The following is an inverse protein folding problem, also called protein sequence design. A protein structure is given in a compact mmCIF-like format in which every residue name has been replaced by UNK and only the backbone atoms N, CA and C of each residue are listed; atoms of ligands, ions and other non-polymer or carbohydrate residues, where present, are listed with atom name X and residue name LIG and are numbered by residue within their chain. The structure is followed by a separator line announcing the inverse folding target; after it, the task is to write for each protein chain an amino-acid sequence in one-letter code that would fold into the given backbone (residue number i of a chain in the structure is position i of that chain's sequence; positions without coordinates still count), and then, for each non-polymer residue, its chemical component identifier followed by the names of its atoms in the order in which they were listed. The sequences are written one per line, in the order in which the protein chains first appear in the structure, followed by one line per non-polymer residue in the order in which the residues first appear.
data_IF_169553771365
#
_entry.id   IF_169553771365
#
_cell.length_a   1.000
_cell.length_b   1.000
_cell.length_c   1.000
_cell.angle_alpha   90.00
_cell.angle_beta   90.00
_cell.angle_gamma   90.00
#
_symmetry.space_group_name_H-M   'P 1'
#
loop_
_entity.id
_entity.type
_entity.pdbx_description
1 polymer ?
#
# COMPACT_ATOMS: atom_id res chain seq x y z
N UNK A 1 -1.14 23.45 -64.63
CA UNK A 1 -0.83 22.06 -63.91
C UNK A 1 0.48 21.64 -63.14
N UNK A 2 1.48 22.53 -62.67
CA UNK A 2 2.93 22.74 -62.29
C UNK A 2 2.41 23.33 -60.97
N UNK A 3 1.91 24.12 -60.57
CA UNK A 3 1.20 25.45 -59.36
C UNK A 3 0.16 24.02 -58.63
N UNK A 4 -0.61 23.07 -58.97
CA UNK A 4 -1.28 22.30 -58.25
C UNK A 4 -0.72 20.97 -57.85
N UNK A 5 0.19 20.29 -58.28
CA UNK A 5 1.47 19.59 -58.14
C UNK A 5 2.35 20.21 -56.85
N UNK A 6 2.91 21.46 -57.07
CA UNK A 6 3.22 22.18 -55.60
C UNK A 6 2.81 22.21 -54.79
N UNK A 7 1.32 22.70 -54.58
CA UNK A 7 0.49 22.88 -53.71
C UNK A 7 0.04 21.43 -52.96
N UNK A 8 0.02 20.01 -53.63
CA UNK A 8 -0.05 18.79 -53.13
C UNK A 8 1.36 18.42 -52.17
N UNK A 9 2.60 19.17 -52.75
CA UNK A 9 3.76 18.47 -52.48
C UNK A 9 4.13 19.37 -51.25
N UNK A 10 3.33 20.68 -51.16
CA UNK A 10 3.44 21.31 -49.79
C UNK A 10 2.73 21.37 -48.71
N UNK A 11 1.18 20.31 -49.25
CA UNK A 11 0.48 19.76 -47.76
C UNK A 11 0.34 18.55 -47.39
N UNK A 12 1.01 17.44 -48.13
CA UNK A 12 1.36 16.27 -48.39
C UNK A 12 2.20 16.02 -47.09
N UNK A 13 3.45 16.70 -47.77
CA UNK A 13 4.78 16.23 -46.83
C UNK A 13 4.45 16.51 -45.42
N UNK A 14 4.01 17.47 -44.52
CA UNK A 14 3.91 18.01 -43.68
C UNK A 14 2.70 17.21 -42.80
N UNK A 15 1.95 16.80 -43.48
CA UNK A 15 0.52 15.86 -43.23
C UNK A 15 1.35 14.43 -42.75
N UNK A 16 2.48 13.78 -43.45
CA UNK A 16 2.85 12.55 -42.98
C UNK A 16 3.52 13.13 -42.04
N UNK A 17 4.48 13.94 -41.91
CA UNK A 17 5.32 14.36 -40.72
C UNK A 17 4.65 14.12 -39.21
N UNK A 18 3.07 14.73 -39.48
CA UNK A 18 2.59 15.10 -38.11
C UNK A 18 1.78 13.69 -38.12
N UNK A 19 1.34 12.72 -39.37
CA UNK A 19 0.58 11.45 -38.75
C UNK A 19 2.02 10.66 -38.29
N UNK A 20 3.30 10.50 -38.77
CA UNK A 20 3.95 9.83 -38.32
C UNK A 20 4.53 10.09 -36.22
N UNK A 21 4.59 11.53 -36.37
CA UNK A 21 4.46 12.03 -35.13
C UNK A 21 3.39 11.51 -34.39
N UNK A 22 2.07 11.74 -34.77
CA UNK A 22 1.16 11.12 -33.71
C UNK A 22 0.98 9.49 -33.61
N UNK A 23 1.65 8.79 -34.33
CA UNK A 23 1.93 7.52 -34.57
C UNK A 23 2.98 7.01 -33.27
N UNK A 24 3.93 7.55 -33.46
CA UNK A 24 5.10 7.68 -32.45
C UNK A 24 3.93 7.69 -30.86
N UNK A 25 3.37 8.94 -30.43
CA UNK A 25 2.80 9.11 -29.33
C UNK A 25 1.89 8.17 -28.81
N UNK A 26 0.70 7.59 -29.92
CA UNK A 26 -0.26 6.18 -29.93
C UNK A 26 0.58 5.48 -29.36
N UNK A 27 1.54 4.75 -29.67
CA UNK A 27 2.92 3.77 -29.61
C UNK A 27 3.31 4.42 -27.54
N UNK A 28 2.82 5.33 -27.19
CA UNK A 28 3.47 5.80 -26.19
C UNK A 28 4.84 6.93 -26.03
N UNK A 29 5.77 6.90 -27.15
CA UNK A 29 6.79 7.40 -27.38
C UNK A 29 6.35 8.62 -27.67
N UNK A 30 6.88 9.72 -26.73
CA UNK A 30 6.80 11.28 -26.68
C UNK A 30 8.17 11.66 -26.68
N UNK A 31 8.42 11.10 -27.35
CA UNK A 31 10.66 11.77 -26.98
C UNK A 31 10.43 12.85 -28.03
N UNK A 32 10.09 12.43 -29.13
CA UNK A 32 10.03 13.70 -29.89
C UNK A 32 9.27 14.77 -30.68
N UNK A 33 9.50 15.95 -30.86
CA UNK A 33 8.57 17.04 -30.76
C UNK A 33 8.33 16.49 -33.00
N UNK A 34 6.76 17.41 -32.84
CA UNK A 34 6.73 17.41 -34.17
C UNK A 34 6.75 18.88 -34.49
N UNK A 35 8.35 19.09 -35.92
CA UNK A 35 8.12 20.91 -36.05
C UNK A 35 8.11 20.36 -37.89
N UNK A 36 6.45 21.08 -37.79
CA UNK A 36 6.07 21.57 -38.69
C UNK A 36 6.62 23.33 -38.86
N UNK A 37 6.90 23.39 -39.80
CA UNK A 37 7.54 25.17 -39.73
C UNK A 37 6.55 25.97 -41.05
N UNK A 38 5.29 25.42 -40.61
CA UNK A 38 4.28 26.13 -41.16
C UNK A 38 3.35 27.67 -40.37
N UNK A 39 2.99 28.33 -41.53
CA UNK A 39 2.29 29.54 -40.30
C UNK A 39 0.63 29.71 -40.47
N UNK A 40 0.11 28.12 -41.21
CA UNK A 40 -1.54 27.77 -41.49
C UNK A 40 -1.91 26.66 -40.09
N UNK A 41 -3.07 26.41 -40.41
CA UNK A 41 -3.78 25.41 -39.81
C UNK A 41 -2.88 24.01 -39.23
N UNK A 42 -1.58 23.71 -40.13
CA UNK A 42 -0.96 22.62 -39.95
C UNK A 42 0.32 22.95 -39.29
N UNK A 43 0.90 24.33 -38.45
CA UNK A 43 1.84 24.83 -38.12
C UNK A 43 0.68 24.63 -36.58
N UNK A 44 -0.15 25.15 -36.43
CA UNK A 44 -1.56 25.13 -35.06
C UNK A 44 -1.94 23.60 -34.53
N UNK A 45 -2.04 22.80 -35.51
CA UNK A 45 -2.15 21.18 -35.37
C UNK A 45 -0.71 20.53 -35.09
N UNK A 46 0.46 21.25 -35.64
CA UNK A 46 1.77 20.40 -35.05
C UNK A 46 1.81 20.46 -33.40
N UNK A 47 1.99 22.34 -33.01
CA UNK A 47 1.43 22.84 -32.01
C UNK A 47 0.77 22.34 -30.95
N UNK A 48 -0.15 22.21 -31.34
CA UNK A 48 -1.47 20.94 -30.19
C UNK A 48 -1.10 19.79 -30.17
N UNK A 49 -1.09 19.22 -31.01
CA UNK A 49 -0.11 17.73 -31.02
C UNK A 49 1.14 17.50 -29.62
N UNK A 50 1.95 18.41 -29.99
CA UNK A 50 3.06 18.74 -28.94
C UNK A 50 3.00 19.17 -27.59
N UNK A 51 1.79 20.21 -27.43
CA UNK A 51 1.49 20.18 -26.10
C UNK A 51 0.84 19.10 -25.56
N UNK A 52 -0.22 18.50 -25.96
CA UNK A 52 -0.60 17.60 -25.83
C UNK A 52 0.12 15.88 -25.52
N UNK A 53 1.00 15.95 -26.50
CA UNK A 53 2.07 15.15 -25.99
C UNK A 53 3.01 15.49 -24.71
N UNK A 54 3.49 17.04 -24.28
CA UNK A 54 3.95 17.19 -22.88
C UNK A 54 2.89 16.84 -22.20
N UNK A 55 2.16 17.29 -21.86
CA UNK A 55 0.42 16.98 -21.08
C UNK A 55 0.60 15.11 -20.58
N UNK A 56 0.70 14.65 -21.57
CA UNK A 56 0.54 13.18 -21.82
C UNK A 56 2.21 12.56 -20.90
N UNK A 57 2.98 13.01 -20.98
CA UNK A 57 3.97 12.53 -20.46
C UNK A 57 4.16 13.17 -19.25
N UNK A 58 3.89 14.43 -18.80
CA UNK A 58 3.70 14.74 -17.54
C UNK A 58 2.65 14.12 -16.84
N UNK A 59 1.21 13.51 -17.41
CA UNK A 59 0.30 12.57 -16.19
C UNK A 59 0.91 11.09 -16.14
N UNK A 60 1.93 10.81 -16.85
CA UNK A 60 2.59 9.74 -17.33
C UNK A 60 3.42 9.49 -16.03
N UNK A 61 4.21 10.22 -15.68
CA UNK A 61 5.37 10.69 -14.92
C UNK A 61 4.84 10.40 -13.38
N UNK A 62 3.78 11.35 -13.16
CA UNK A 62 2.96 11.51 -11.86
C UNK A 62 2.26 10.51 -12.18
N UNK A 63 1.83 9.91 -13.00
CA UNK A 63 0.59 8.79 -12.60
C UNK A 63 1.88 7.42 -12.20
N UNK A 64 3.25 7.09 -12.81
CA UNK A 64 3.94 6.12 -12.31
C UNK A 64 4.39 6.52 -10.83
N UNK A 65 4.43 8.24 -10.56
CA UNK A 65 5.23 8.30 -8.98
C UNK A 65 4.00 7.96 -8.08
N UNK A 66 3.20 8.35 -8.37
CA UNK A 66 2.07 7.65 -7.72
C UNK A 66 1.94 5.98 -7.56
N UNK A 67 1.86 5.27 -8.12
CA UNK A 67 2.00 3.64 -8.72
C UNK A 67 3.11 3.29 -7.59
N UNK A 68 4.22 3.81 -7.56
CA UNK A 68 5.35 3.65 -6.69
C UNK A 68 5.15 3.92 -5.54
N UNK A 69 4.33 5.06 -5.11
CA UNK A 69 4.01 5.52 -3.87
C UNK A 69 3.00 4.53 -2.74
N UNK A 70 2.15 4.19 -3.70
CA UNK A 70 1.41 2.98 -3.08
C UNK A 70 1.59 1.96 -3.23
N UNK A 71 2.45 1.71 -3.99
CA UNK A 71 3.70 0.36 -4.03
C UNK A 71 3.75 -0.10 -2.35
N UNK A 72 4.51 1.66 -2.47
CA UNK A 72 5.27 1.11 -0.80
C UNK A 72 4.39 1.33 0.63
N UNK A 73 3.08 2.47 -0.03
CA UNK A 73 2.20 2.14 1.08
C UNK A 73 1.61 0.91 1.78
N UNK A 74 1.21 0.34 0.64
CA UNK A 74 0.88 -1.09 0.54
C UNK A 74 2.00 -2.26 1.40
N UNK A 75 2.72 -1.93 0.86
CA UNK A 75 4.27 -2.93 1.83
C UNK A 75 4.37 -2.47 3.10
N UNK A 76 4.32 -0.81 3.57
CA UNK A 76 4.16 -0.60 5.01
C UNK A 76 2.64 -1.31 5.67
N UNK A 77 2.13 -1.18 5.09
CA UNK A 77 0.07 -1.51 5.71
C UNK A 77 0.80 -3.33 5.78
N UNK A 78 0.93 -3.58 4.56
CA UNK A 78 1.16 -5.46 5.22
C UNK A 78 1.99 -5.57 6.41
N UNK A 79 3.46 -4.55 6.20
CA UNK A 79 4.12 -5.21 7.47
C UNK A 79 3.68 -4.76 8.51
N UNK A 80 3.22 -4.06 8.84
CA UNK A 80 1.90 -3.58 10.11
C UNK A 80 0.93 -4.18 10.33
N UNK A 81 0.24 -5.31 9.34
CA UNK A 81 -0.77 -5.64 9.47
C UNK A 81 -0.34 -7.52 10.02
N UNK A 82 1.49 -7.33 9.12
CA UNK A 82 1.37 -8.77 9.85
C UNK A 82 1.74 -8.62 11.58
N UNK A 83 2.80 -8.01 11.69
CA UNK A 83 3.18 -7.70 13.44
C UNK A 83 1.95 -7.91 14.30
N UNK A 84 0.98 -6.96 13.69
CA UNK A 84 -0.68 -6.78 14.59
C UNK A 84 -1.09 -8.74 14.92
N UNK A 85 -1.01 -9.57 13.82
CA UNK A 85 -0.96 -10.92 13.46
C UNK A 85 -0.02 -11.50 14.47
N UNK A 86 0.92 -11.06 14.47
CA UNK A 86 1.96 -11.99 15.39
C UNK A 86 1.87 -11.62 16.84
N UNK A 87 1.66 -10.27 16.93
CA UNK A 87 1.41 -9.51 18.22
C UNK A 87 0.36 -10.35 19.02
N UNK A 88 -1.19 -10.31 18.37
CA UNK A 88 -2.02 -10.69 18.41
C UNK A 88 -2.01 -12.76 19.28
N UNK A 89 -1.27 -13.37 18.34
CA UNK A 89 -0.96 -14.77 18.54
C UNK A 89 -0.14 -14.96 19.73
N UNK A 90 0.74 -13.96 19.69
CA UNK A 90 1.53 -13.56 20.73
C UNK A 90 0.65 -13.65 22.28
N UNK A 91 -0.38 -12.41 22.12
CA UNK A 91 -0.72 -12.29 23.65
C UNK A 91 -1.76 -13.54 23.87
N UNK A 92 -2.61 -14.31 22.83
CA UNK A 92 -3.27 -15.13 22.70
C UNK A 92 -2.85 -16.41 23.64
N UNK A 93 -1.10 -16.68 23.12
CA UNK A 93 -0.49 -17.33 23.89
C UNK A 93 0.11 -17.25 25.27
N UNK A 94 0.29 -16.43 25.71
CA UNK A 94 0.70 -15.94 27.00
C UNK A 94 -0.81 -15.10 27.81
N UNK A 95 -1.56 -15.58 27.32
CA UNK A 95 -3.12 -15.43 28.53
C UNK A 95 -3.58 -16.97 28.54
N UNK A 96 -2.99 -17.93 27.33
CA UNK A 96 -3.78 -19.33 27.73
C UNK A 96 -2.89 -20.22 28.31
N UNK A 97 -1.93 -19.91 28.41
CA UNK A 97 -0.77 -20.41 29.68
C UNK A 97 -1.42 -20.67 31.20
N UNK A 98 -1.23 -18.92 31.66
CA UNK A 98 -1.79 -19.14 33.54
C UNK A 98 -3.76 -18.78 33.31
N UNK A 99 -4.11 -19.12 32.21
CA UNK A 99 -5.60 -19.85 32.43
C UNK A 99 -5.52 -21.40 32.47
N UNK A 100 -4.43 -21.93 31.55
CA UNK A 100 -4.68 -23.63 31.97
C UNK A 100 -4.46 -24.19 33.26
N UNK A 101 -3.30 -23.15 33.71
CA UNK A 101 -2.67 -23.00 34.98
C UNK A 101 -3.92 -23.38 36.40
N UNK A 102 -4.53 -22.17 35.89
CA UNK A 102 -6.09 -21.95 36.94
C UNK A 102 -6.60 -22.69 36.85
N UNK A 103 -7.21 -22.94 35.86
CA UNK A 103 -8.01 -24.06 35.59
C UNK A 103 -7.83 -25.54 35.79
N UNK A 104 -6.32 -25.80 36.15
CA UNK A 104 -6.13 -26.81 36.80
C UNK A 104 -6.37 -26.72 38.39
N UNK A 105 -5.45 -26.11 38.81
CA UNK A 105 -5.79 -25.97 40.45
C UNK A 105 -6.94 -25.59 40.58
N UNK A 106 -8.12 -24.77 40.32
CA UNK A 106 -9.38 -24.82 40.21
C UNK A 106 -9.73 -26.47 40.36
N UNK A 107 -10.04 -27.01 38.80
CA UNK A 107 -10.40 -28.70 39.21
C UNK A 107 -9.62 -29.49 40.10
N UNK A 108 -8.89 -29.15 40.03
CA UNK A 108 -7.81 -30.11 40.98
C UNK A 108 -8.51 -30.21 42.59
N UNK A 109 -8.75 -29.00 43.35
CA UNK A 109 -9.40 -28.56 44.00
C UNK A 109 -11.37 -28.67 43.91
N UNK A 110 -11.91 -28.90 43.06
CA UNK A 110 -13.31 -29.00 43.03
C UNK A 110 -13.03 -30.58 42.72
N UNK A 111 -12.11 -31.55 42.34
CA UNK A 111 -12.63 -32.75 42.04
C UNK A 111 -11.54 -33.56 43.39
N UNK A 112 -11.65 -33.21 44.46
CA UNK A 112 -10.57 -33.63 45.50
C UNK A 112 -9.11 -34.17 45.24
N UNK A 113 -8.59 -34.17 44.05
CA UNK A 113 -7.48 -34.54 43.78
C UNK A 113 -6.52 -35.08 45.19
N UNK A 114 -5.85 -35.59 45.35
CA UNK A 114 -4.78 -35.67 46.72
C UNK A 114 -4.22 -34.57 46.69
N UNK A 115 -2.90 -33.86 46.23
CA UNK A 115 -2.04 -33.10 46.31
C UNK A 115 -3.20 -31.57 46.24
N UNK A 116 -4.15 -31.82 45.90
CA UNK A 116 -5.30 -29.97 45.95
C UNK A 116 -5.79 -29.70 47.15
N UNK A 117 -6.00 -30.96 48.07
CA UNK A 117 -6.95 -30.94 49.27
C UNK A 117 -6.13 -29.64 49.85
N UNK A 118 -5.24 -28.77 49.73
CA UNK A 118 -4.77 -27.66 50.63
C UNK A 118 -5.22 -26.80 49.73
N UNK A 119 -6.65 -26.44 49.87
CA UNK A 119 -7.46 -25.02 49.00
C UNK A 119 -6.49 -23.99 49.47
N UNK A 120 -6.35 -23.12 50.36
CA UNK A 120 -5.63 -21.98 50.85
C UNK A 120 -4.97 -22.38 50.13
N UNK A 121 -3.80 -23.03 49.71
CA UNK A 121 -2.41 -22.65 48.95
C UNK A 121 -2.89 -22.29 47.87
N UNK A 122 -3.41 -23.49 47.27
CA UNK A 122 -3.96 -23.02 45.62
C UNK A 122 -4.74 -22.05 45.54
N UNK A 123 -5.65 -21.36 46.23
CA UNK A 123 -6.21 -20.27 46.12
C UNK A 123 -5.17 -18.95 46.10
N UNK A 124 -4.24 -19.00 47.18
CA UNK A 124 -3.17 -18.10 46.85
C UNK A 124 -2.66 -18.27 45.89
N UNK A 125 -2.03 -19.28 45.20
CA UNK A 125 -1.45 -19.53 43.91
C UNK A 125 -2.15 -18.86 42.45
N UNK A 126 -3.83 -19.42 42.66
CA UNK A 126 -4.35 -18.84 41.80
C UNK A 126 -4.44 -17.14 41.53
N UNK A 127 -4.90 -16.58 42.61
CA UNK A 127 -4.52 -15.36 43.25
C UNK A 127 -3.21 -14.19 42.56
N UNK A 128 -2.42 -15.02 42.54
CA UNK A 128 -1.17 -14.45 42.43
C UNK A 128 -0.96 -15.02 41.04
N UNK A 129 -1.67 -15.85 39.96
CA UNK A 129 -1.80 -16.01 38.69
C UNK A 129 -2.81 -14.69 38.28
N UNK A 130 -3.84 -14.17 38.96
CA UNK A 130 -4.73 -13.73 38.49
C UNK A 130 -4.37 -12.09 38.68
N UNK A 131 -3.00 -11.68 39.35
CA UNK A 131 -2.53 -10.42 39.48
C UNK A 131 -1.62 -10.22 38.72
N UNK A 132 -0.82 -11.60 37.99
CA UNK A 132 -0.12 -11.69 37.05
C UNK A 132 -0.39 -11.03 35.93
N UNK A 133 -1.81 -11.81 35.61
CA UNK A 133 -2.59 -11.73 34.23
C UNK A 133 -3.16 -10.33 34.59
N UNK A 134 -3.47 -9.15 35.07
CA UNK A 134 -3.67 -7.87 35.30
C UNK A 134 -2.74 -7.38 35.02
N UNK A 135 -1.31 -7.31 35.44
CA UNK A 135 -0.27 -7.08 35.13
C UNK A 135 0.18 -6.90 33.78
N UNK A 136 -0.14 -8.03 33.13
CA UNK A 136 0.04 -8.31 31.69
C UNK A 136 -0.68 -7.37 30.91
N UNK A 137 -1.89 -7.62 31.34
CA UNK A 137 -3.18 -7.07 30.76
C UNK A 137 -3.10 -5.53 30.22
N UNK A 138 -2.16 -4.67 31.83
CA UNK A 138 -1.62 -3.37 31.48
C UNK A 138 -0.56 -2.67 30.51
N UNK A 139 0.30 -3.77 30.52
CA UNK A 139 1.14 -4.01 29.73
C UNK A 139 0.88 -3.81 28.21
N UNK A 140 -0.18 -4.87 28.05
CA UNK A 140 -0.57 -4.48 26.18
C UNK A 140 -1.37 -3.54 26.49
N UNK A 141 -2.20 -2.84 26.87
CA UNK A 141 -3.48 -1.56 26.85
C UNK A 141 -1.89 -0.53 26.81
N UNK A 142 -0.82 -0.33 27.47
CA UNK A 142 0.05 0.73 27.28
C UNK A 142 0.51 0.66 26.49
N UNK A 143 0.96 -0.95 25.65
CA UNK A 143 1.90 -0.48 24.34
C UNK A 143 0.52 -0.32 22.82
N UNK A 144 -0.51 -0.47 23.25
CA UNK A 144 -1.54 -0.69 22.12
C UNK A 144 -2.17 1.30 22.09
N UNK A 145 -1.60 1.86 23.04
CA UNK A 145 -1.58 3.44 23.23
C UNK A 145 -0.48 3.99 22.59
N UNK A 146 0.47 3.74 22.76
CA UNK A 146 1.85 3.92 22.08
C UNK A 146 1.69 3.94 20.63
N UNK A 147 1.10 2.41 20.06
CA UNK A 147 0.88 2.29 18.91
C UNK A 147 0.14 3.63 18.03
N UNK A 148 -0.54 4.25 18.67
CA UNK A 148 -2.07 5.02 18.51
C UNK A 148 -1.57 6.34 17.72
N UNK A 149 -0.50 6.69 18.56
CA UNK A 149 0.27 7.97 18.51
C UNK A 149 1.31 7.69 17.55
N UNK A 150 2.10 7.28 17.09
CA UNK A 150 3.21 7.14 16.05
C UNK A 150 2.40 6.56 14.53
#
# INVERSE_FOLDING_TARGET
IGSAYFYSRFITKPLIYINEGAQKMANLDFSEKIEVRSTDELGELSNSLNDMSINLQQAMFDLKKANEQLKNDIEKEREIETKRREFFAIVAHELKSPLTVMKGYLEGMIYNIGPYQNRDQYLKKNHQIIESMEQLVREILSMSKLEQHT
#
